data_IF_605339138939
#
_entry.id   IF_605339138939
#
_cell.length_a   1.000
_cell.length_b   1.000
_cell.length_c   1.000
_cell.angle_alpha   90.00
_cell.angle_beta   90.00
_cell.angle_gamma   90.00
#
_symmetry.space_group_name_H-M   'P 1'
#
loop_
_entity.id
_entity.type
_entity.pdbx_description
1 polymer ?
#
# COMPACT_ATOMS: atom_id res chain seq x y z
N UNK A 1 24.04 26.52 -12.60
CA UNK A 1 24.31 25.63 -11.78
C UNK A 1 22.80 25.12 -12.03
N UNK A 2 21.85 25.40 -12.42
CA UNK A 2 20.36 24.67 -12.23
C UNK A 2 20.36 23.49 -13.24
N UNK A 3 21.14 23.39 -14.29
CA UNK A 3 21.33 21.85 -15.28
C UNK A 3 21.48 20.84 -14.67
N UNK A 4 23.00 20.69 -13.49
CA UNK A 4 22.94 19.71 -12.56
C UNK A 4 22.51 19.16 -11.93
N UNK A 5 21.34 20.02 -11.22
CA UNK A 5 20.92 19.57 -10.16
C UNK A 5 18.91 18.28 -10.77
N UNK A 6 19.29 18.81 -12.04
CA UNK A 6 18.11 17.82 -12.83
C UNK A 6 18.96 16.61 -12.89
N UNK A 7 20.35 16.48 -13.44
CA UNK A 7 20.59 15.33 -13.60
C UNK A 7 20.96 14.03 -12.33
N UNK A 8 21.69 15.14 -11.61
CA UNK A 8 21.38 14.22 -10.29
C UNK A 8 20.31 13.75 -9.75
N UNK A 9 19.53 14.41 -9.76
CA UNK A 9 17.78 13.96 -9.47
C UNK A 9 17.02 12.73 -10.28
N UNK A 10 17.47 13.02 -11.70
CA UNK A 10 17.56 11.53 -12.83
C UNK A 10 18.39 10.61 -12.19
N UNK A 11 19.66 10.48 -12.12
CA UNK A 11 20.33 9.67 -11.62
C UNK A 11 19.54 8.77 -10.57
N UNK A 12 19.06 9.84 -9.19
CA UNK A 12 18.97 8.83 -8.22
C UNK A 12 18.06 8.32 -8.31
N UNK A 13 16.78 9.01 -8.98
CA UNK A 13 15.67 8.11 -9.27
C UNK A 13 15.67 7.06 -9.99
N UNK A 14 16.54 6.68 -10.90
CA UNK A 14 17.13 6.02 -11.95
C UNK A 14 17.64 4.93 -11.05
N UNK A 15 18.38 5.13 -10.31
CA UNK A 15 19.43 4.40 -9.06
C UNK A 15 18.23 3.71 -8.09
N UNK A 16 16.98 4.20 -7.57
CA UNK A 16 16.29 3.66 -6.72
C UNK A 16 15.49 2.82 -7.33
N UNK A 17 14.79 2.98 -8.58
CA UNK A 17 14.24 1.97 -9.48
C UNK A 17 14.46 0.88 -9.74
N UNK A 18 15.99 1.36 -9.63
CA UNK A 18 17.03 -0.67 -9.92
C UNK A 18 16.99 -1.04 -8.80
N UNK A 19 17.24 -0.76 -7.42
CA UNK A 19 17.45 -1.08 -6.11
C UNK A 19 15.95 -1.84 -5.88
N UNK A 20 14.59 -1.11 -5.98
CA UNK A 20 13.45 -1.20 -5.63
C UNK A 20 13.45 -2.99 -6.70
N UNK A 21 13.48 -2.49 -7.74
CA UNK A 21 13.63 -3.55 -8.88
C UNK A 21 13.61 -4.82 -8.45
N UNK A 22 15.13 -4.87 -8.45
CA UNK A 22 15.90 -5.89 -7.63
C UNK A 22 15.59 -6.20 -6.10
N UNK A 23 15.43 -5.39 -5.46
CA UNK A 23 14.83 -6.40 -4.20
C UNK A 23 13.32 -6.28 -4.62
N UNK A 24 12.36 -6.14 -5.12
CA UNK A 24 11.16 -7.64 -5.60
C UNK A 24 11.53 -8.71 -5.98
N UNK A 25 12.89 -8.73 -7.30
CA UNK A 25 12.79 -9.76 -7.68
C UNK A 25 13.25 -10.76 -6.71
N UNK A 26 14.27 -10.31 -6.09
CA UNK A 26 15.23 -11.06 -5.04
C UNK A 26 13.95 -11.58 -3.87
N UNK A 27 13.27 -10.58 -3.39
CA UNK A 27 11.83 -11.09 -2.40
C UNK A 27 11.61 -12.14 -3.33
N UNK A 28 10.77 -12.17 -4.40
CA UNK A 28 9.66 -13.03 -4.77
C UNK A 28 10.89 -14.89 -5.27
N UNK A 29 12.35 -14.72 -5.36
CA UNK A 29 13.21 -15.58 -5.53
C UNK A 29 13.28 -16.64 -4.02
N UNK A 30 13.45 -15.93 -3.44
CA UNK A 30 13.96 -16.22 -1.92
C UNK A 30 13.50 -16.52 -0.48
N UNK A 31 12.19 -15.17 -0.78
CA UNK A 31 11.69 -14.40 0.61
C UNK A 31 12.44 -13.39 1.13
N UNK A 32 11.72 -13.12 2.02
CA UNK A 32 12.49 -11.31 2.36
C UNK A 32 13.12 -11.64 3.32
N UNK A 33 12.88 -12.78 4.51
CA UNK A 33 13.62 -13.09 5.45
C UNK A 33 15.16 -13.38 4.84
N UNK A 34 15.22 -14.26 4.02
CA UNK A 34 16.88 -14.42 4.02
C UNK A 34 17.36 -13.57 2.73
N UNK A 35 16.68 -12.61 2.07
CA UNK A 35 17.58 -11.10 1.55
C UNK A 35 18.25 -10.65 2.01
N UNK A 36 19.16 -10.00 1.41
CA UNK A 36 20.31 -9.58 2.07
C UNK A 36 20.58 -8.06 1.29
N UNK A 37 21.08 -7.20 1.41
CA UNK A 37 21.65 -6.04 0.76
C UNK A 37 22.69 -6.47 -0.24
N UNK A 38 23.40 -7.53 0.12
CA UNK A 38 23.93 -8.31 -1.20
C UNK A 38 23.87 -8.64 -2.51
N UNK A 39 22.79 -9.14 -2.36
CA UNK A 39 21.73 -9.33 -3.39
C UNK A 39 20.86 -8.84 -4.09
N UNK A 40 20.16 -7.55 -3.20
CA UNK A 40 19.66 -6.53 -4.02
C UNK A 40 20.80 -6.02 -5.16
N UNK A 41 21.99 -5.30 -4.02
CA UNK A 41 22.83 -4.54 -4.93
C UNK A 41 23.35 -5.41 -6.52
N UNK A 42 23.98 -7.09 -6.00
CA UNK A 42 23.98 -7.86 -7.01
C UNK A 42 23.15 -7.84 -8.40
N UNK A 43 21.85 -8.06 -7.80
CA UNK A 43 21.13 -7.77 -9.23
C UNK A 43 20.85 -6.43 -9.50
N UNK A 44 20.81 -5.70 -9.27
CA UNK A 44 20.86 -4.13 -9.54
C UNK A 44 21.46 -3.78 -10.18
N UNK A 45 23.11 -4.59 -10.14
CA UNK A 45 24.24 -4.07 -10.76
C UNK A 45 24.63 -2.25 -10.38
N UNK A 46 24.55 -2.52 -8.60
CA UNK A 46 25.31 -1.39 -8.11
C UNK A 46 26.42 -1.12 -7.24
N UNK A 47 27.13 -0.87 -6.53
CA UNK A 47 28.04 -0.97 -5.68
C UNK A 47 26.95 -0.68 -4.29
N UNK A 48 28.06 -1.80 -2.73
CA UNK A 48 26.87 -1.51 -2.13
C UNK A 48 27.35 -0.42 -1.42
N UNK A 49 28.02 0.38 -1.43
CA UNK A 49 28.07 2.10 -1.39
C UNK A 49 26.95 2.84 -1.70
N UNK A 50 26.45 2.34 -2.86
CA UNK A 50 25.45 3.07 -3.08
C UNK A 50 24.62 2.93 -3.09
N UNK A 51 24.06 1.54 -2.72
CA UNK A 51 22.20 0.96 -2.09
C UNK A 51 22.56 1.93 -0.84
N UNK A 52 23.69 2.15 0.20
CA UNK A 52 23.69 2.83 1.25
C UNK A 52 23.52 4.57 1.51
N UNK A 53 23.55 4.63 0.00
CA UNK A 53 23.43 6.21 0.00
C UNK A 53 21.78 6.62 -0.39
N UNK A 54 20.78 5.01 -0.32
CA UNK A 54 19.27 5.55 -0.41
C UNK A 54 18.86 4.98 0.55
N UNK A 55 19.84 3.91 0.88
CA UNK A 55 18.59 2.89 2.44
C UNK A 55 19.55 2.29 3.36
N UNK A 56 19.42 2.85 4.82
CA UNK A 56 19.90 2.26 5.63
C UNK A 56 20.13 0.64 5.31
N UNK A 57 19.52 0.15 5.43
CA UNK A 57 18.83 -1.45 5.51
C UNK A 57 18.00 -1.73 4.41
N UNK A 58 17.91 -3.04 3.95
CA UNK A 58 16.64 -3.51 3.30
C UNK A 58 15.15 -3.17 3.85
N UNK A 59 15.22 -2.94 5.07
CA UNK A 59 13.62 -2.86 5.71
C UNK A 59 13.34 -0.83 5.39
N UNK A 60 14.80 -0.72 5.65
CA UNK A 60 13.92 0.77 4.91
C UNK A 60 14.14 1.14 3.76
N UNK A 61 14.27 0.49 2.72
CA UNK A 61 14.00 -0.02 1.35
C UNK A 61 12.60 -0.71 1.42
N UNK A 62 12.36 -1.18 2.17
CA UNK A 62 11.13 -1.84 2.37
C UNK A 62 9.91 -0.91 2.38
N UNK A 63 10.20 -0.16 3.86
CA UNK A 63 9.48 1.18 4.10
C UNK A 63 9.57 2.31 3.51
N UNK A 64 10.70 2.52 2.50
CA UNK A 64 10.48 3.67 0.87
C UNK A 64 9.57 2.92 -0.06
N UNK A 65 9.41 2.22 0.09
CA UNK A 65 8.95 1.36 -1.41
C UNK A 65 7.77 1.55 -0.84
N UNK A 66 6.87 0.96 0.10
CA UNK A 66 5.76 1.51 1.04
C UNK A 66 5.18 2.62 0.42
N UNK A 67 5.92 3.55 1.21
CA UNK A 67 5.55 4.67 1.39
C UNK A 67 5.04 5.22 -0.43
N UNK A 68 6.31 4.87 -1.23
CA UNK A 68 6.52 5.07 -2.42
C UNK A 68 5.14 4.74 -3.61
N UNK A 69 4.63 3.54 -3.07
CA UNK A 69 3.48 3.25 -3.67
C UNK A 69 2.34 3.74 -3.52
N UNK A 70 2.22 4.24 -1.79
CA UNK A 70 0.87 4.95 -1.56
C UNK A 70 0.87 6.52 -2.20
N UNK A 71 2.28 7.25 -1.89
CA UNK A 71 2.45 8.51 -2.95
C UNK A 71 1.67 8.12 -4.52
N UNK A 72 2.37 7.27 -5.06
CA UNK A 72 1.92 7.06 -6.33
C UNK A 72 0.09 6.73 -6.80
N UNK A 73 0.09 6.44 -5.95
CA UNK A 73 -1.62 6.24 -5.62
C UNK A 73 -3.16 7.08 -5.38
N UNK A 74 -1.87 8.38 -5.25
CA UNK A 74 -2.67 9.37 -4.24
C UNK A 74 -2.75 10.76 -4.97
N UNK A 75 -2.69 10.69 -6.53
CA UNK A 75 -2.49 11.99 -7.14
C UNK A 75 -4.30 12.78 -7.39
N UNK A 76 -4.51 12.90 -6.62
CA UNK A 76 -5.50 14.02 -5.94
C UNK A 76 -6.62 12.75 -5.04
N UNK A 77 -7.31 11.96 -5.43
CA UNK A 77 -8.65 11.83 -4.57
C UNK A 77 -8.56 10.55 -3.29
N UNK A 78 -7.99 10.62 -3.04
CA UNK A 78 -7.71 9.63 -2.29
C UNK A 78 -7.94 7.82 -2.37
N UNK A 79 -7.61 7.14 -1.31
CA UNK A 79 -8.24 5.49 -1.35
C UNK A 79 -9.73 5.94 -1.08
N UNK A 80 -10.32 6.35 -0.01
CA UNK A 80 -11.56 6.01 0.11
C UNK A 80 -12.22 7.46 0.05
N UNK A 81 -13.65 7.51 -0.74
CA UNK A 81 -14.53 7.58 -1.31
C UNK A 81 -15.83 7.27 -0.80
N UNK A 82 -16.77 7.43 -0.78
CA UNK A 82 -18.09 7.26 0.57
C UNK A 82 -18.95 7.40 -0.86
N UNK A 83 -19.32 6.58 -1.88
CA UNK A 83 -20.16 6.44 -2.79
C UNK A 83 -20.47 5.00 -2.46
N UNK A 84 -21.75 5.48 -3.35
CA UNK A 84 -22.56 3.95 -2.80
C UNK A 84 -22.25 2.41 -3.51
N UNK A 85 -21.95 2.56 -4.94
CA UNK A 85 -20.97 2.00 -6.10
C UNK A 85 -20.06 1.88 -6.54
N UNK A 86 -19.18 3.06 -6.27
CA UNK A 86 -18.53 3.25 -6.85
C UNK A 86 -16.75 3.73 -5.86
N UNK A 87 -15.71 2.81 -6.29
CA UNK A 87 -14.78 3.01 -5.38
C UNK A 87 -13.91 4.27 -6.04
N UNK A 88 -13.13 4.69 -5.30
CA UNK A 88 -12.29 6.08 -5.53
C UNK A 88 -11.14 5.56 -6.36
N UNK A 89 -10.52 6.28 -7.18
CA UNK A 89 -9.75 6.28 -8.40
C UNK A 89 -8.42 5.42 -7.42
N UNK A 90 -7.74 6.21 -6.49
CA UNK A 90 -6.80 5.88 -5.60
C UNK A 90 -7.04 4.69 -5.28
N UNK A 91 -8.27 3.94 -4.60
CA UNK A 91 -8.51 2.74 -3.98
C UNK A 91 -7.92 1.69 -5.45
N UNK A 92 -8.58 1.89 -7.17
CA UNK A 92 -8.25 1.11 -8.10
C UNK A 92 -6.85 1.26 -8.47
N UNK A 93 -6.26 2.32 -8.41
CA UNK A 93 -4.84 2.67 -8.96
C UNK A 93 -3.96 2.14 -7.78
N UNK A 94 -4.28 2.02 -6.26
CA UNK A 94 -3.62 0.96 -5.87
C UNK A 94 -3.22 -0.52 -5.76
N UNK A 95 -4.75 -1.02 -6.27
CA UNK A 95 -5.33 -2.69 -6.61
C UNK A 95 -4.77 -2.71 -7.21
N UNK A 96 -4.49 -1.98 -8.65
CA UNK A 96 -3.99 -2.21 -10.00
C UNK A 96 -2.14 -2.17 -9.69
N UNK A 97 -1.41 -1.46 -9.03
CA UNK A 97 -0.16 -1.22 -8.20
C UNK A 97 -0.21 -2.52 -7.70
N UNK A 98 -0.46 -3.39 -6.84
CA UNK A 98 -0.58 -4.41 -6.34
C UNK A 98 -0.81 -5.67 -6.99
N UNK A 99 -1.13 -5.40 -8.17
CA UNK A 99 -2.01 -6.73 -9.32
C UNK A 99 -0.28 -6.55 -10.16
N UNK A 100 0.54 -5.54 -10.45
CA UNK A 100 1.60 -5.66 -11.01
C UNK A 100 2.54 -5.97 -10.95
N UNK A 101 2.52 -6.07 -9.23
CA UNK A 101 3.69 -7.09 -8.72
C UNK A 101 2.92 -7.83 -7.65
N UNK A 102 2.32 -8.75 -8.37
CA UNK A 102 1.06 -9.57 -7.49
C UNK A 102 1.97 -10.66 -7.16
N UNK A 103 2.96 -11.13 -7.83
CA UNK A 103 4.30 -11.97 -7.12
C UNK A 103 4.88 -11.77 -6.08
N UNK A 104 5.07 -10.32 -5.55
CA UNK A 104 5.39 -10.09 -4.92
C UNK A 104 4.71 -9.92 -3.23
N UNK A 105 3.41 -9.07 -3.64
CA UNK A 105 2.78 -8.87 -2.64
C UNK A 105 2.46 -10.56 -2.10
N UNK A 106 2.01 -11.38 -3.06
CA UNK A 106 1.83 -12.55 -2.53
C UNK A 106 2.98 -13.54 -1.51
N UNK A 107 3.79 -13.02 -1.75
CA UNK A 107 5.17 -13.45 -0.94
C UNK A 107 4.88 -12.61 0.35
N UNK A 108 4.88 -11.37 0.16
CA UNK A 108 4.94 -10.95 1.58
C UNK A 108 3.54 -10.57 2.31
N UNK A 109 2.37 -11.14 1.68
CA UNK A 109 1.30 -11.15 2.32
C UNK A 109 0.93 -12.34 2.66
N UNK A 110 1.18 -13.46 1.96
CA UNK A 110 0.34 -14.91 2.39
C UNK A 110 1.03 -15.08 3.80
N UNK A 111 0.91 -16.36 3.81
CA UNK A 111 0.77 -17.36 4.99
C UNK A 111 2.40 -17.38 5.44
N UNK A 112 3.31 -17.11 4.72
CA UNK A 112 4.69 -17.45 5.01
C UNK A 112 5.12 -16.43 4.44
N UNK A 113 4.75 -14.68 4.51
CA UNK A 113 5.18 -13.58 5.00
C UNK A 113 5.70 -13.50 5.76
N UNK A 114 6.43 -12.08 5.63
CA UNK A 114 6.45 -11.45 6.36
C UNK A 114 6.05 -10.67 7.55
N UNK A 115 5.98 -11.08 8.87
CA UNK A 115 4.96 -10.48 9.61
C UNK A 115 4.79 -9.13 9.77
N UNK A 116 6.09 -8.97 9.88
CA UNK A 116 6.21 -7.11 9.83
C UNK A 116 5.93 -6.36 8.81
N UNK A 117 6.14 -6.67 7.28
CA UNK A 117 5.42 -6.39 6.52
C UNK A 117 3.92 -6.30 6.45
N UNK A 118 3.35 -7.36 6.45
CA UNK A 118 2.03 -6.97 6.31
C UNK A 118 1.60 -6.50 7.68
N UNK A 119 2.41 -6.22 8.93
CA UNK A 119 1.54 -5.32 9.99
C UNK A 119 1.60 -3.72 9.46
N UNK A 120 3.22 -3.35 8.76
CA UNK A 120 3.39 -1.98 8.52
C UNK A 120 2.67 -2.22 7.02
N UNK A 121 1.99 -2.57 6.15
CA UNK A 121 0.83 -2.44 5.04
C UNK A 121 0.03 -2.07 5.41
N UNK A 122 -0.10 -2.91 6.56
CA UNK A 122 -1.82 -2.49 7.24
C UNK A 122 -1.83 -1.05 8.20
N UNK A 123 -0.59 -0.95 8.64
CA UNK A 123 -0.92 0.55 9.21
C UNK A 123 -0.47 1.83 8.93
N UNK A 124 -0.01 1.38 7.36
CA UNK A 124 0.10 2.52 6.26
C UNK A 124 -1.55 2.48 5.35
N UNK A 125 -2.50 1.57 5.70
CA UNK A 125 -3.68 1.60 4.98
C UNK A 125 -4.62 2.28 5.97
N UNK A 126 -4.40 2.26 7.59
CA UNK A 126 -5.03 2.75 8.11
C UNK A 126 -4.90 3.58 8.38
N UNK A 127 -3.63 4.23 8.53
CA UNK A 127 -3.11 6.01 8.69
C UNK A 127 -4.15 6.75 7.03
N UNK A 128 -3.68 5.91 6.56
CA UNK A 128 -4.39 6.81 4.88
C UNK A 128 -6.01 6.62 4.92
N UNK A 129 -6.62 5.40 5.07
CA UNK A 129 -8.05 5.28 5.52
C UNK A 129 -8.29 6.41 6.14
N UNK A 130 -7.91 6.75 7.14
CA UNK A 130 -7.82 7.77 8.92
C UNK A 130 -8.04 9.47 8.16
N UNK A 131 -6.95 9.43 7.63
CA UNK A 131 -6.75 10.57 6.78
C UNK A 131 -7.26 10.72 5.80
N UNK A 132 -8.09 10.65 4.90
CA UNK A 132 -8.93 10.77 3.79
C UNK A 132 -10.21 10.65 4.67
N UNK A 133 -10.73 10.12 5.47
CA UNK A 133 -11.89 10.07 6.71
C UNK A 133 -12.15 11.62 7.37
N UNK A 134 -10.81 11.89 8.24
CA UNK A 134 -10.80 12.86 8.33
C UNK A 134 -11.06 14.27 7.39
N UNK A 135 -10.92 13.94 6.42
CA UNK A 135 -10.97 15.29 5.45
C UNK A 135 -12.57 15.52 4.80
N UNK A 136 -12.81 14.11 4.47
CA UNK A 136 -14.24 14.00 4.10
C UNK A 136 -15.40 14.59 5.37
N UNK A 137 -14.90 14.05 6.90
CA UNK A 137 -15.60 15.02 8.01
C UNK A 137 -14.85 15.69 8.57
N UNK A 138 -14.89 16.86 8.81
CA UNK A 138 -13.91 17.25 9.73
C UNK A 138 -14.32 17.85 11.17
N UNK A 139 -15.98 17.54 11.01
CA UNK A 139 -16.70 18.35 12.12
C UNK A 139 -18.19 17.34 12.48
N UNK A 140 -17.63 16.02 12.47
CA UNK A 140 -18.39 14.87 13.00
C UNK A 140 -18.87 14.69 14.10
N UNK A 141 -20.18 14.47 14.44
CA UNK A 141 -20.60 14.47 15.65
C UNK A 141 -20.84 12.98 15.65
N UNK A 142 -20.58 11.89 16.58
CA UNK A 142 -21.21 10.87 16.60
C UNK A 142 -21.62 10.29 18.01
N UNK A 143 -23.15 9.76 17.40
CA UNK A 143 -24.03 9.26 18.26
C UNK A 143 -23.24 8.65 20.12
N UNK A 144 -23.81 8.79 20.91
CA UNK A 144 -23.41 8.56 22.21
C UNK A 144 -23.26 7.05 22.20
N UNK A 145 -24.35 6.08 21.59
CA UNK A 145 -23.96 4.80 21.19
C UNK A 145 -23.57 4.31 19.96
N UNK A 146 -22.86 5.00 19.30
CA UNK A 146 -21.67 4.97 18.14
C UNK A 146 -20.58 3.59 18.73
N UNK A 147 -20.21 2.96 18.14
CA UNK A 147 -18.97 2.46 17.96
C UNK A 147 -17.50 3.16 18.07
N UNK A 148 -16.53 3.38 19.01
CA UNK A 148 -15.52 3.60 18.70
C UNK A 148 -14.67 3.75 17.27
N UNK A 149 -14.84 4.84 16.81
CA UNK A 149 -14.46 5.60 15.11
C UNK A 149 -13.07 4.49 14.98
N UNK A 150 -11.92 4.00 15.83
CA UNK A 150 -10.80 3.53 15.87
C UNK A 150 -11.07 2.32 15.71
N UNK A 151 -11.81 1.85 16.16
CA UNK A 151 -12.63 -0.05 15.71
C UNK A 151 -13.20 -0.01 14.42
N UNK A 152 -14.27 0.99 14.17
CA UNK A 152 -15.03 0.53 12.78
C UNK A 152 -13.38 0.78 11.65
N UNK A 153 -12.13 1.31 11.83
CA UNK A 153 -11.27 1.61 10.91
C UNK A 153 -10.85 0.47 11.26
N UNK A 154 -10.43 -0.19 12.15
CA UNK A 154 -9.62 -1.34 12.42
C UNK A 154 -10.11 -2.52 11.90
N UNK A 155 -11.59 -2.87 11.94
CA UNK A 155 -12.39 -3.75 11.50
C UNK A 155 -12.44 -3.67 9.30
N UNK A 156 -12.67 -2.68 9.35
CA UNK A 156 -11.98 -1.98 7.46
C UNK A 156 -11.33 -2.28 7.18
N UNK A 157 -9.93 -2.05 8.04
CA UNK A 157 -8.57 -2.28 7.04
C UNK A 157 -8.68 -3.56 7.27
N UNK A 158 -8.72 -4.39 8.14
CA UNK A 158 -8.71 -6.11 8.45
C UNK A 158 -9.45 -6.33 7.52
N UNK A 159 -10.51 -6.49 7.51
CA UNK A 159 -11.58 -6.99 6.20
C UNK A 159 -10.70 -6.43 4.58
N UNK A 160 -10.76 -5.38 4.28
CA UNK A 160 -9.72 -5.23 2.89
C UNK A 160 -8.56 -5.86 2.72
N UNK A 161 -7.92 -5.67 4.27
CA UNK A 161 -6.61 -6.94 3.93
C UNK A 161 -6.79 -7.84 3.49
N UNK A 162 -7.66 -8.87 4.32
CA UNK A 162 -8.36 -10.01 3.84
C UNK A 162 -8.78 -10.41 2.76
N UNK A 163 -9.32 -9.62 2.03
CA UNK A 163 -9.95 -9.65 0.82
C UNK A 163 -9.08 -9.46 0.08
N UNK A 164 -8.02 -8.62 0.04
CA UNK A 164 -6.84 -8.87 -0.73
C UNK A 164 -5.79 -10.04 -1.28
N UNK A 165 -5.32 -10.52 0.46
CA UNK A 165 -5.12 -11.60 0.97
C UNK A 165 -5.54 -12.20 -0.03
N UNK A 166 -6.80 -12.54 -0.27
CA UNK A 166 -7.82 -13.80 -1.22
C UNK A 166 -7.68 -13.56 -2.68
N UNK A 167 -8.02 -12.21 -2.64
CA UNK A 167 -7.48 -11.81 -4.15
C UNK A 167 -6.29 -12.40 -4.61
N UNK A 168 -5.21 -12.26 -4.32
CA UNK A 168 -3.63 -12.92 -4.67
C UNK A 168 -3.75 -14.05 -4.83
N UNK A 169 -4.37 -14.66 -3.79
CA UNK A 169 -4.29 -16.75 -4.02
C UNK A 169 -5.11 -17.13 -5.04
N UNK A 170 -6.05 -16.24 -5.87
CA UNK A 170 -6.71 -16.83 -6.96
C UNK A 170 -6.25 -16.97 -8.13
N UNK A 171 -5.96 -18.09 -8.66
CA UNK A 171 -5.33 -18.33 -9.89
C UNK A 171 -5.79 -17.46 -11.36
N UNK A 172 -7.52 -17.03 -11.25
CA UNK A 172 -7.71 -16.03 -12.31
C UNK A 172 -8.40 -15.31 -11.27
N UNK A 173 -7.42 -14.06 -11.04
CA UNK A 173 -8.22 -12.95 -10.01
C UNK A 173 -9.32 -12.22 -10.60
N UNK A 174 -10.31 -11.91 -10.62
CA UNK A 174 -11.29 -10.96 -11.03
C UNK A 174 -10.32 -9.66 -11.47
N UNK A 175 -10.93 -8.52 -12.29
CA UNK A 175 -10.00 -7.08 -12.44
C UNK A 175 -10.03 -6.16 -11.15
N UNK A 176 -9.18 -5.28 -11.25
CA UNK A 176 -9.29 -4.70 -9.73
C UNK A 176 -10.00 -3.45 -9.23
N UNK A 177 -10.70 -2.95 -10.37
CA UNK A 177 -11.99 -2.48 -10.63
C UNK A 177 -13.02 -2.79 -9.90
N UNK A 178 -13.18 -4.32 -10.21
CA UNK A 178 -14.38 -5.10 -9.59
C UNK A 178 -14.02 -5.29 -8.17
N UNK A 179 -12.82 -5.64 -7.58
CA UNK A 179 -12.41 -5.83 -6.29
C UNK A 179 -12.38 -4.26 -5.63
N UNK A 180 -12.37 -3.44 -6.34
CA UNK A 180 -12.58 -2.34 -5.61
C UNK A 180 -13.77 -1.81 -5.23
N UNK A 181 -14.63 -1.77 -6.37
CA UNK A 181 -15.94 -1.62 -5.83
C UNK A 181 -17.11 -2.66 -5.33
N UNK A 182 -16.32 -3.80 -4.80
CA UNK A 182 -16.80 -4.71 -3.90
C UNK A 182 -16.46 -4.32 -2.45
N UNK A 183 -15.08 -3.54 -1.93
CA UNK A 183 -14.26 -3.48 -1.30
C UNK A 183 -15.02 -1.88 -0.61
N UNK A 184 -15.23 -1.24 -1.81
CA UNK A 184 -15.99 -0.08 -1.20
C UNK A 184 -17.97 0.19 -0.78
N UNK A 185 -18.18 -0.80 -1.50
CA UNK A 185 -19.62 -1.35 -0.68
C UNK A 185 -19.46 -2.29 0.31
N UNK A 186 -18.87 -2.87 0.51
CA UNK A 186 -18.89 -3.59 2.41
C UNK A 186 -18.12 -1.86 2.98
N UNK A 187 -17.02 -1.24 2.33
CA UNK A 187 -16.92 -0.42 3.70
C UNK A 187 -18.14 0.66 3.64
N UNK A 188 -18.75 1.61 2.95
CA UNK A 188 -19.73 2.36 2.54
C UNK A 188 -20.61 1.42 3.94
N UNK A 189 -21.12 0.29 3.34
CA UNK A 189 -21.98 -0.52 4.37
C UNK A 189 -21.91 -0.13 5.73
N UNK A 190 -20.99 -0.48 6.29
CA UNK A 190 -19.73 -0.47 7.29
C UNK A 190 -19.88 0.97 8.07
N UNK A 191 -19.67 1.91 7.42
CA UNK A 191 -19.34 2.91 8.00
C UNK A 191 -21.16 3.60 8.17
N UNK A 192 -21.95 3.86 6.92
CA UNK A 192 -23.21 4.12 6.97
C UNK A 192 -24.36 3.31 8.06
N UNK A 193 -24.14 2.44 8.43
CA UNK A 193 -24.78 1.58 9.21
C UNK A 193 -24.59 1.78 10.52
N UNK A 194 -22.83 2.11 10.89
CA UNK A 194 -22.51 2.18 12.02
C UNK A 194 -22.36 3.60 12.71
N UNK A 195 -22.16 4.82 11.32
CA UNK A 195 -22.01 6.01 11.94
C UNK A 195 -23.23 6.97 12.31
N UNK A 196 -24.58 6.21 11.13
CA UNK A 196 -25.33 6.90 11.27
C UNK A 196 -25.20 7.92 11.17
N UNK A 197 -24.55 8.71 9.82
CA UNK A 197 -24.03 9.97 9.87
C UNK A 197 -25.43 10.82 8.96
N UNK A 198 -26.09 11.26 10.18
CA UNK A 198 -27.12 12.37 9.66
C UNK A 198 -26.56 13.26 8.20
N UNK A 199 -27.14 13.08 6.89
CA UNK A 199 -26.99 13.93 5.98
C UNK A 199 -27.43 15.64 6.27
#
# INVERSE_FOLDING_TARGET
MQKLEGIEDLRVRRTRKLLQQAFIERTVEKGFVALTVRDITERAMVNRSTFYRHYLDKYDLLEQYINEMYELSEDQEGILELHPREASLGLINLLKYIQQEASFYRVMLGAQGDPLFAQRFRQKTEERILSCFNQIFPERVFEPDAPPINLLFNFITYAGFGAIVWWLEQEQPCPPEQLANWLNQFIYDSVVSSLKLNG
#
